data_IF_162015066732
#
_entry.id   IF_162015066732
#
_cell.length_a   1.000
_cell.length_b   1.000
_cell.length_c   1.000
_cell.angle_alpha   90.00
_cell.angle_beta   90.00
_cell.angle_gamma   90.00
#
_symmetry.space_group_name_H-M   'P 1'
#
loop_
_entity.id
_entity.type
_entity.pdbx_description
1 polymer ?
#
# COMPACT_ATOMS: atom_id res chain seq x y z
N UNK A 1 -8.43 48.11 11.90
CA UNK A 1 -7.69 47.82 11.32
C UNK A 1 -6.70 47.72 12.00
N UNK A 2 -6.07 46.51 12.12
CA UNK A 2 -4.72 45.83 11.56
C UNK A 2 -5.15 44.36 11.37
N UNK A 3 -4.77 44.20 9.81
CA UNK A 3 -4.33 42.98 9.22
C UNK A 3 -3.41 41.82 10.04
N UNK A 4 -4.04 40.73 10.04
CA UNK A 4 -3.52 39.40 10.60
C UNK A 4 -3.94 38.28 9.59
N UNK A 5 -3.51 38.41 8.34
CA UNK A 5 -1.98 37.63 8.05
C UNK A 5 -3.10 35.96 7.38
N UNK A 6 -3.41 35.85 6.33
CA UNK A 6 -3.13 34.44 5.57
C UNK A 6 -1.90 33.90 6.12
N UNK A 7 -2.22 32.70 6.60
CA UNK A 7 -1.41 31.22 6.50
C UNK A 7 -2.50 30.01 6.28
N UNK A 8 -2.62 29.65 4.98
CA UNK A 8 -2.82 28.36 4.82
C UNK A 8 -1.45 27.68 5.87
N UNK A 9 -1.94 27.03 6.65
CA UNK A 9 -1.50 25.60 7.73
C UNK A 9 -0.86 25.07 6.64
N UNK A 10 -0.05 24.84 6.48
CA UNK A 10 0.54 23.34 5.58
C UNK A 10 0.53 22.33 6.87
N UNK A 11 -0.67 21.83 6.26
CA UNK A 11 -0.68 20.48 7.53
C UNK A 11 0.25 19.59 6.56
N UNK A 12 1.37 20.14 6.58
CA UNK A 12 3.13 19.23 7.05
C UNK A 12 2.71 18.49 7.97
N UNK A 13 2.26 17.00 7.42
CA UNK A 13 2.17 15.25 7.77
C UNK A 13 3.59 15.43 8.13
N UNK A 14 3.52 15.11 9.67
CA UNK A 14 4.68 15.18 10.24
C UNK A 14 5.28 14.49 9.92
N UNK A 15 7.02 14.92 9.05
CA UNK A 15 7.48 13.79 8.70
C UNK A 15 8.36 12.47 9.45
N UNK A 16 7.41 12.00 10.13
CA UNK A 16 7.84 10.81 10.68
C UNK A 16 8.29 10.08 9.71
N UNK A 17 9.35 9.69 9.76
CA UNK A 17 10.22 8.74 9.08
C UNK A 17 8.91 7.32 8.44
N UNK A 18 7.89 7.00 9.25
CA UNK A 18 7.31 6.14 9.45
C UNK A 18 5.36 7.10 8.87
N UNK A 19 5.44 7.95 8.46
CA UNK A 19 4.22 8.18 7.95
C UNK A 19 3.84 7.80 6.91
N UNK A 20 4.56 7.13 5.75
CA UNK A 20 4.23 6.50 4.99
C UNK A 20 4.24 4.98 4.78
N UNK A 21 4.79 4.52 6.21
CA UNK A 21 4.62 3.09 6.40
C UNK A 21 3.45 2.81 7.02
N UNK A 22 3.21 1.44 6.10
CA UNK A 22 2.03 0.36 7.06
C UNK A 22 2.63 -0.76 7.60
N UNK A 23 2.61 -1.29 8.54
CA UNK A 23 2.47 -2.99 8.92
C UNK A 23 1.84 -3.72 7.84
N UNK A 24 2.23 -5.09 7.78
CA UNK A 24 1.18 -6.03 7.59
C UNK A 24 -0.27 -6.62 7.84
N UNK A 25 -0.35 -6.41 8.84
CA UNK A 25 -1.45 -6.59 9.74
C UNK A 25 -2.69 -5.08 9.05
N UNK A 26 -1.75 -4.36 9.15
CA UNK A 26 -2.86 -2.96 9.13
C UNK A 26 -2.88 -2.87 7.60
N UNK A 27 -2.28 -3.49 6.72
CA UNK A 27 -2.41 -3.13 5.47
C UNK A 27 -3.38 -3.95 5.05
N UNK A 28 -3.44 -5.41 5.59
CA UNK A 28 -4.11 -6.82 5.46
C UNK A 28 -6.11 -6.33 5.98
N UNK A 29 -5.92 -5.01 7.11
CA UNK A 29 -6.83 -4.73 7.38
C UNK A 29 -7.47 -3.09 6.15
N UNK A 30 -6.95 -2.63 5.94
CA UNK A 30 -7.02 -1.45 4.74
C UNK A 30 -7.29 -2.16 3.39
N UNK A 31 -6.82 -3.44 3.00
CA UNK A 31 -7.36 -4.30 1.74
C UNK A 31 -8.09 -4.87 2.02
N UNK A 32 -8.84 -5.16 3.03
CA UNK A 32 -10.09 -6.51 3.41
C UNK A 32 -8.92 -7.54 3.30
N UNK A 33 -8.04 -7.85 3.87
CA UNK A 33 -7.55 -9.40 3.01
C UNK A 33 -7.05 -9.63 4.52
N UNK A 34 -6.30 -11.02 4.64
CA UNK A 34 -6.11 -11.84 5.29
C UNK A 34 -4.51 -11.59 5.18
N UNK A 35 -4.24 -11.70 6.52
CA UNK A 35 -2.36 -11.30 6.86
C UNK A 35 -1.89 -12.61 6.49
N UNK A 36 -2.57 -14.23 6.28
CA UNK A 36 -1.99 -15.20 4.65
C UNK A 36 -1.75 -14.96 3.73
N UNK A 37 -3.07 -13.97 3.28
CA UNK A 37 -3.39 -13.21 2.02
C UNK A 37 -1.80 -12.60 1.33
N UNK A 38 -1.44 -11.62 2.29
CA UNK A 38 -0.31 -11.22 2.17
C UNK A 38 0.85 -11.49 2.44
N UNK A 39 1.13 -13.16 3.17
CA UNK A 39 2.07 -13.51 3.44
C UNK A 39 2.16 -14.58 2.32
N UNK A 40 1.60 -15.18 1.53
CA UNK A 40 1.37 -15.77 0.18
C UNK A 40 1.73 -14.98 -1.09
N UNK A 41 1.56 -13.64 -0.67
CA UNK A 41 2.00 -12.52 -1.80
C UNK A 41 3.39 -12.33 -1.99
N UNK A 42 3.86 -12.42 -0.69
CA UNK A 42 5.14 -12.24 0.02
C UNK A 42 6.32 -13.68 -0.53
N UNK A 43 5.51 -15.15 -0.61
CA UNK A 43 6.30 -15.60 -0.56
C UNK A 43 6.37 -15.90 -1.91
N UNK A 44 5.13 -15.81 -2.89
CA UNK A 44 5.05 -16.26 -4.01
C UNK A 44 6.31 -14.70 -4.79
N UNK A 45 6.62 -13.65 -4.09
CA UNK A 45 7.14 -12.67 -4.43
C UNK A 45 6.30 -11.91 -5.78
N UNK A 46 4.99 -11.56 -5.54
CA UNK A 46 3.52 -10.69 -6.13
C UNK A 46 3.22 -10.41 -5.40
N UNK A 47 3.54 -9.20 -5.41
CA UNK A 47 2.80 -8.16 -3.84
C UNK A 47 3.62 -6.86 -4.27
N UNK A 48 3.04 -5.80 -3.47
CA UNK A 48 4.07 -4.56 -3.11
C UNK A 48 5.13 -4.60 -2.42
N UNK A 49 6.13 -3.35 -3.32
CA UNK A 49 7.50 -3.86 -2.62
C UNK A 49 7.31 -3.78 -1.30
N UNK A 50 8.10 -4.19 -0.47
CA UNK A 50 8.07 -4.45 1.19
C UNK A 50 9.65 -4.48 1.70
N UNK A 51 9.48 -3.87 2.76
CA UNK A 51 10.67 -3.47 3.75
C UNK A 51 10.61 -4.35 4.93
N UNK A 52 11.86 -4.98 5.25
CA UNK A 52 11.77 -6.05 6.22
C UNK A 52 12.37 -4.77 7.21
N UNK A 53 11.90 -4.92 8.18
CA UNK A 53 12.85 -4.31 9.26
C UNK A 53 12.66 -4.80 10.73
N UNK A 54 14.16 -5.71 10.38
CA UNK A 54 14.02 -6.67 11.57
C UNK A 54 13.54 -8.24 10.92
N UNK A 55 12.88 -8.20 12.49
CA UNK A 55 11.77 -9.73 12.35
C UNK A 55 10.23 -8.89 11.91
N UNK A 56 10.15 -7.67 11.45
CA UNK A 56 8.91 -6.84 10.96
C UNK A 56 8.93 -7.02 9.77
N UNK A 57 7.50 -6.58 8.84
CA UNK A 57 7.45 -6.51 7.70
C UNK A 57 6.32 -5.34 7.29
N UNK A 58 7.20 -3.97 6.79
CA UNK A 58 6.30 -2.87 6.70
C UNK A 58 5.87 -2.27 5.12
N UNK A 59 5.08 -2.31 4.72
CA UNK A 59 4.71 -1.93 3.30
C UNK A 59 4.90 -0.20 3.14
N UNK A 60 5.06 0.35 1.85
CA UNK A 60 4.90 1.85 2.22
C UNK A 60 3.70 2.08 1.60
N UNK A 61 2.64 2.87 1.90
CA UNK A 61 1.44 2.86 1.21
C UNK A 61 1.29 3.51 -0.39
N UNK A 62 2.53 4.59 -0.61
CA UNK A 62 2.44 5.07 -1.88
C UNK A 62 2.98 4.32 -3.04
N UNK A 63 3.70 2.71 -2.23
CA UNK A 63 4.37 1.76 -3.26
C UNK A 63 3.23 0.63 -3.19
N UNK A 64 1.96 0.69 -2.58
CA UNK A 64 0.93 -0.27 -2.25
C UNK A 64 0.32 -0.05 -3.61
N UNK A 65 0.37 1.65 -3.37
CA UNK A 65 -1.10 2.14 -4.12
C UNK A 65 -0.49 1.78 -5.90
N UNK A 66 1.05 2.19 -5.85
CA UNK A 66 1.62 2.41 -7.35
C UNK A 66 1.49 1.05 -8.22
N UNK A 67 1.69 -0.34 -7.14
CA UNK A 67 1.28 -1.48 -7.10
C UNK A 67 0.18 -1.78 -7.57
N UNK A 68 -0.55 -1.46 -7.25
CA UNK A 68 -2.38 -1.56 -7.49
C UNK A 68 -2.64 -1.02 -8.94
N UNK A 69 -1.64 0.02 -9.02
CA UNK A 69 -1.86 0.77 -10.48
C UNK A 69 -1.06 0.25 -11.41
N UNK A 70 0.08 -0.84 -11.21
CA UNK A 70 0.46 -1.82 -12.34
C UNK A 70 0.13 -2.94 -11.74
N UNK A 71 -0.57 -3.71 -11.01
CA UNK A 71 -1.55 -4.51 -11.11
C UNK A 71 -2.64 -4.45 -11.76
N UNK A 72 -2.93 -3.24 -12.25
CA UNK A 72 -4.39 -3.22 -12.84
C UNK A 72 -4.09 -3.19 -13.92
N UNK A 73 -3.20 -2.35 -14.93
CA UNK A 73 -2.64 -1.98 -16.20
C UNK A 73 -1.96 -3.31 -16.70
N UNK A 74 -1.10 -4.44 -15.38
CA UNK A 74 0.03 -5.59 -15.98
C UNK A 74 -1.21 -6.85 -15.65
N UNK A 75 -2.79 -6.77 -15.18
CA UNK A 75 -3.67 -7.96 -15.60
C UNK A 75 -4.20 -7.65 -17.07
N UNK A 76 -4.16 -8.69 -18.04
CA UNK A 76 -4.10 -8.56 -18.98
C UNK A 76 -5.85 -9.16 -18.59
N UNK A 77 -6.78 -8.32 -18.63
CA UNK A 77 -7.78 -8.14 -18.57
C UNK A 77 -8.26 -10.00 -19.12
N UNK A 78 -8.57 -10.73 -17.68
CA UNK A 78 -8.57 -12.27 -18.26
C UNK A 78 -9.68 -12.26 -18.69
N UNK A 79 -9.59 -12.76 -19.91
CA UNK A 79 -10.29 -12.90 -21.43
C UNK A 79 -10.71 -14.38 -19.90
N UNK A 80 -12.62 -14.48 -19.18
CA UNK A 80 -12.41 -16.09 -18.89
C UNK A 80 -11.93 -16.64 -19.98
N UNK A 81 -11.22 -18.00 -19.55
CA UNK A 81 -10.58 -18.44 -20.22
C UNK A 81 -11.78 -19.96 -19.95
N UNK A 82 -12.61 -19.73 -20.43
CA UNK A 82 -13.73 -21.28 -20.07
C UNK A 82 -13.07 -22.29 -19.67
N UNK A 83 -14.24 -23.54 -19.77
CA UNK A 83 -13.67 -24.66 -19.36
C UNK A 83 -12.50 -25.56 -18.59
N UNK A 84 -13.67 -25.83 -17.43
CA UNK A 84 -13.13 -27.37 -16.99
C UNK A 84 -13.82 -27.42 -15.46
N UNK A 85 -15.05 -28.28 -15.27
CA UNK A 85 -15.04 -29.49 -15.90
C UNK A 85 -16.29 -29.77 -15.44
#
# INVERSE_FOLDING_TARGET
MPHLGSMPEPTAKPRTLMGGWISRLDLAMELGLSVDTLRRWEAQRMGPPCVRAGRKVYYRRAAVEDWLEEQEQAAPRRRRAGGRR
#
